data_IF_296366223315
#
_entry.id   IF_296366223315
#
_cell.length_a   1.000
_cell.length_b   1.000
_cell.length_c   1.000
_cell.angle_alpha   90.00
_cell.angle_beta   90.00
_cell.angle_gamma   90.00
#
_symmetry.space_group_name_H-M   'P 1'
#
loop_
_entity.id
_entity.type
_entity.pdbx_description
1 polymer ?
#
# COMPACT_ATOMS: atom_id res chain seq x y z
N UNK A 1 -10.74 42.54 44.64
CA UNK A 1 -10.88 40.78 44.34
C UNK A 1 -11.64 40.59 43.02
N UNK A 2 -10.15 39.70 42.49
CA UNK A 2 -10.47 39.52 41.12
C UNK A 2 -10.77 38.72 40.59
N UNK A 3 -11.60 38.52 39.94
CA UNK A 3 -12.00 37.45 38.78
C UNK A 3 -11.33 37.55 37.43
N UNK A 4 -10.54 36.19 37.30
CA UNK A 4 -9.95 35.97 35.79
C UNK A 4 -10.32 35.60 35.18
N UNK A 5 -10.49 36.26 34.00
CA UNK A 5 -11.52 35.77 33.18
C UNK A 5 -10.65 35.01 31.74
N UNK A 6 -10.95 33.43 31.93
CA UNK A 6 -10.28 33.12 31.06
C UNK A 6 -10.50 33.71 29.51
N UNK A 7 -9.32 33.75 28.32
CA UNK A 7 -9.63 34.20 27.47
C UNK A 7 -10.64 33.30 26.92
N UNK A 8 -11.51 33.79 26.42
CA UNK A 8 -12.63 33.28 25.01
C UNK A 8 -11.90 32.25 23.44
N UNK A 9 -11.96 31.14 24.04
CA UNK A 9 -11.44 30.68 22.19
C UNK A 9 -12.18 31.11 21.27
N UNK A 10 -11.77 31.71 20.75
CA UNK A 10 -12.17 32.35 19.46
C UNK A 10 -12.74 31.36 18.33
N UNK A 11 -13.63 31.20 18.35
CA UNK A 11 -14.39 29.96 18.09
C UNK A 11 -13.66 30.44 16.11
N UNK A 12 -12.48 29.22 15.74
CA UNK A 12 -12.15 29.29 14.48
C UNK A 12 -13.58 29.30 13.22
N UNK A 13 -13.79 29.99 12.60
CA UNK A 13 -14.38 30.21 11.25
C UNK A 13 -14.30 28.25 10.50
N UNK A 14 -15.23 27.97 10.47
CA UNK A 14 -15.03 26.59 9.46
C UNK A 14 -14.81 27.02 8.17
N UNK A 15 -13.54 27.27 7.92
CA UNK A 15 -13.29 27.37 6.74
C UNK A 15 -13.65 25.99 6.09
N UNK A 16 -14.63 25.69 5.42
CA UNK A 16 -14.62 24.71 4.36
C UNK A 16 -12.95 24.65 3.09
N UNK A 17 -12.24 23.94 4.16
CA UNK A 17 -11.22 23.17 3.06
C UNK A 17 -11.49 22.72 2.70
N UNK A 18 -11.85 23.61 0.92
CA UNK A 18 -12.65 23.07 -0.40
C UNK A 18 -10.81 22.44 -1.00
N UNK A 19 -10.92 20.71 -0.56
CA UNK A 19 -9.88 19.99 -0.78
C UNK A 19 -10.02 20.01 -2.51
N UNK A 20 -9.49 21.14 -3.32
CA UNK A 20 -9.64 20.77 -4.81
C UNK A 20 -8.60 19.18 -5.07
N UNK A 21 -10.02 18.53 -5.30
CA UNK A 21 -9.43 17.06 -6.13
C UNK A 21 -9.03 17.62 -7.16
N UNK A 22 -8.22 17.28 -7.47
CA UNK A 22 -7.81 17.25 -9.18
C UNK A 22 -8.57 16.46 -9.71
N UNK A 23 -9.52 16.96 -10.75
CA UNK A 23 -10.44 16.63 -11.58
C UNK A 23 -9.74 15.53 -12.74
N UNK A 24 -8.23 14.77 -12.52
CA UNK A 24 -8.33 13.69 -13.08
C UNK A 24 -9.07 12.77 -13.59
N UNK A 25 -9.42 12.51 -15.00
CA UNK A 25 -10.58 11.67 -15.14
C UNK A 25 -10.38 10.47 -14.41
N UNK A 26 -10.53 10.11 -13.37
CA UNK A 26 -11.52 9.17 -12.35
C UNK A 26 -11.86 8.10 -13.43
N UNK A 27 -11.14 7.36 -13.90
CA UNK A 27 -11.58 6.06 -14.37
C UNK A 27 -11.74 5.50 -13.24
N UNK A 28 -12.67 4.87 -12.99
CA UNK A 28 -13.62 4.29 -12.15
C UNK A 28 -13.10 2.72 -11.75
N UNK A 29 -12.37 2.38 -10.49
CA UNK A 29 -11.57 1.54 -10.43
C UNK A 29 -12.47 0.61 -10.03
N UNK A 30 -12.05 -1.07 -10.32
CA UNK A 30 -13.81 -2.03 -10.06
C UNK A 30 -12.40 -3.10 -10.03
N UNK A 31 -13.05 -4.08 -9.86
CA UNK A 31 -12.30 -5.64 -9.67
C UNK A 31 -11.28 -5.72 -10.78
N UNK A 32 -11.45 -5.38 -12.39
CA UNK A 32 -10.89 -5.68 -13.32
C UNK A 32 -9.50 -5.04 -13.21
N UNK A 33 -9.45 -3.85 -13.20
CA UNK A 33 -8.40 -2.86 -13.53
C UNK A 33 -7.95 -2.18 -11.84
N UNK A 34 -8.45 -2.78 -10.77
CA UNK A 34 -7.55 -2.36 -9.94
C UNK A 34 -5.73 -2.38 -9.04
N UNK A 35 -5.51 -3.58 -10.08
CA UNK A 35 -4.35 -4.21 -10.33
C UNK A 35 -2.65 -3.09 -10.38
N UNK A 36 -2.47 -2.85 -9.21
CA UNK A 36 -1.11 -1.86 -9.92
C UNK A 36 0.22 -2.77 -10.47
N UNK A 37 0.17 -1.99 -11.40
CA UNK A 37 1.73 -2.57 -11.75
C UNK A 37 3.17 -1.36 -11.66
N UNK A 38 4.21 -2.06 -10.59
CA UNK A 38 4.94 -1.13 -10.92
C UNK A 38 6.18 -1.14 -11.16
N UNK A 39 5.81 0.04 -12.45
CA UNK A 39 6.66 -0.28 -13.38
C UNK A 39 8.08 0.11 -13.75
N UNK A 40 8.10 0.92 -12.71
CA UNK A 40 9.96 1.25 -11.97
C UNK A 40 10.55 0.21 -11.37
N UNK A 41 9.89 -0.70 -10.87
CA UNK A 41 10.35 -1.74 -10.17
C UNK A 41 10.77 -2.40 -11.09
N UNK A 42 9.88 -3.43 -12.71
CA UNK A 42 9.73 -3.70 -13.55
C UNK A 42 11.01 -3.06 -14.36
N UNK A 43 11.15 -1.74 -14.66
CA UNK A 43 12.20 -1.12 -15.50
C UNK A 43 13.55 -1.78 -14.57
N UNK A 44 13.55 -1.61 -13.01
CA UNK A 44 14.83 -1.57 -12.46
C UNK A 44 15.27 -3.11 -12.46
N UNK A 45 14.18 -3.85 -12.18
CA UNK A 45 15.00 -5.53 -12.47
C UNK A 45 15.39 -5.81 -14.12
N UNK A 46 14.69 -5.35 -14.98
CA UNK A 46 15.00 -5.42 -16.60
C UNK A 46 16.62 -4.89 -16.66
N UNK A 47 16.95 -4.00 -15.93
CA UNK A 47 18.48 -3.16 -15.99
C UNK A 47 18.96 -4.11 -15.08
N UNK A 48 18.92 -4.58 -14.15
CA UNK A 48 19.86 -5.51 -13.01
C UNK A 48 19.79 -6.60 -13.86
N UNK A 49 18.77 -7.37 -14.97
CA UNK A 49 19.46 -8.60 -15.76
C UNK A 49 20.23 -8.63 -17.20
N UNK A 50 20.44 -7.10 -17.81
CA UNK A 50 20.88 -6.47 -19.07
C UNK A 50 22.42 -6.31 -17.90
N UNK A 51 22.54 -5.82 -16.89
CA UNK A 51 24.39 -6.04 -16.03
C UNK A 51 24.92 -6.94 -15.59
N UNK A 52 23.71 -8.14 -15.14
CA UNK A 52 23.80 -9.64 -15.24
C UNK A 52 24.75 -10.67 -16.16
N UNK A 53 23.73 -9.90 -17.35
CA UNK A 53 24.09 -10.89 -18.41
C UNK A 53 25.47 -9.50 -19.35
N UNK A 54 25.50 -8.92 -18.97
CA UNK A 54 26.93 -7.84 -19.84
C UNK A 54 27.94 -8.66 -18.51
N UNK A 55 28.19 -8.99 -17.39
CA UNK A 55 28.92 -9.33 -16.60
C UNK A 55 29.45 -11.05 -17.00
N UNK A 56 28.14 -11.41 -17.36
CA UNK A 56 28.97 -13.22 -17.68
C UNK A 56 29.30 -13.30 -18.86
N UNK A 57 29.11 -11.96 -20.18
CA UNK A 57 29.71 -12.69 -21.44
C UNK A 57 30.92 -12.20 -21.00
N UNK A 58 31.28 -10.76 -20.31
CA UNK A 58 32.74 -10.48 -19.85
C UNK A 58 33.48 -11.71 -19.02
N UNK A 59 32.59 -12.11 -18.32
CA UNK A 59 33.33 -13.30 -17.74
C UNK A 59 33.87 -13.95 -18.77
N UNK A 60 33.20 -14.62 -19.54
CA UNK A 60 33.23 -15.66 -20.36
C UNK A 60 34.36 -15.50 -21.31
N UNK A 61 34.93 -13.94 -21.30
CA UNK A 61 35.57 -13.55 -22.87
C UNK A 61 37.08 -13.70 -21.89
N UNK A 62 36.71 -13.02 -20.92
CA UNK A 62 38.23 -12.71 -20.21
C UNK A 62 38.94 -14.28 -19.49
N UNK A 63 38.24 -14.71 -19.40
CA UNK A 63 38.83 -16.40 -18.83
C UNK A 63 39.24 -16.78 -18.20
N UNK A 64 38.87 -15.72 -16.79
CA UNK A 64 39.14 -15.43 -15.24
C UNK A 64 38.35 -14.08 -14.26
N UNK A 65 39.17 -14.47 -13.45
CA UNK A 65 38.50 -13.38 -12.73
C UNK A 65 39.44 -12.26 -12.54
N UNK A 66 39.36 -10.73 -13.18
CA UNK A 66 40.08 -9.47 -13.14
C UNK A 66 39.53 -8.93 -11.74
N UNK A 67 40.18 -7.97 -11.78
CA UNK A 67 39.78 -6.95 -10.28
C UNK A 67 38.83 -5.99 -10.85
N UNK A 68 38.67 -5.76 -12.44
CA UNK A 68 37.64 -5.11 -12.74
C UNK A 68 36.17 -5.93 -13.14
N UNK A 69 36.47 -7.29 -12.87
CA UNK A 69 35.76 -8.09 -12.86
C UNK A 69 34.95 -8.32 -11.69
N UNK A 70 35.54 -8.01 -10.61
CA UNK A 70 35.34 -8.24 -9.56
C UNK A 70 34.32 -7.43 -8.69
N UNK A 71 34.88 -6.21 -9.37
CA UNK A 71 34.48 -4.93 -9.27
C UNK A 71 32.98 -4.53 -9.50
N UNK A 72 33.03 -5.17 -10.42
CA UNK A 72 31.41 -5.18 -11.00
C UNK A 72 31.07 -5.73 -10.82
N UNK A 73 30.88 -7.16 -10.38
CA UNK A 73 30.27 -8.37 -9.61
C UNK A 73 29.87 -7.99 -8.44
N UNK A 74 30.74 -7.02 -7.27
CA UNK A 74 30.54 -6.39 -6.47
C UNK A 74 29.51 -5.21 -6.69
N UNK A 75 28.85 -4.87 -7.54
CA UNK A 75 28.42 -3.40 -7.51
C UNK A 75 27.18 -3.88 -7.91
N UNK A 76 27.30 -4.65 -8.96
CA UNK A 76 25.83 -5.31 -9.52
C UNK A 76 25.23 -6.23 -8.34
N UNK A 77 25.57 -6.87 -6.88
CA UNK A 77 25.38 -7.43 -6.11
C UNK A 77 24.26 -6.57 -5.41
N UNK A 78 25.29 -5.20 -4.80
CA UNK A 78 25.35 -3.83 -4.53
C UNK A 78 23.78 -3.40 -4.12
N UNK A 79 23.60 -3.27 -5.62
CA UNK A 79 22.23 -2.63 -5.90
C UNK A 79 20.78 -3.71 -6.38
N UNK A 80 21.30 -5.39 -6.81
CA UNK A 80 20.19 -5.77 -6.45
C UNK A 80 19.65 -6.01 -5.12
N UNK A 81 20.83 -6.26 -4.22
CA UNK A 81 20.40 -6.02 -2.34
C UNK A 81 19.25 -4.29 -2.28
N UNK A 82 19.92 -3.30 -2.55
CA UNK A 82 19.56 -2.21 -2.28
C UNK A 82 18.09 -2.29 -2.79
N UNK A 83 17.77 -2.24 -4.46
CA UNK A 83 16.50 -2.85 -5.00
C UNK A 83 15.71 -4.01 -4.08
N UNK A 84 16.23 -4.97 -3.78
CA UNK A 84 15.58 -5.78 -3.07
C UNK A 84 15.01 -5.29 -1.34
N UNK A 85 15.69 -4.96 -0.56
CA UNK A 85 15.59 -4.10 0.41
C UNK A 85 14.98 -3.19 0.18
N UNK A 86 15.00 -1.60 -0.65
CA UNK A 86 13.51 -0.98 -0.88
C UNK A 86 12.69 -1.62 -1.02
N UNK A 87 12.04 -1.86 -1.48
CA UNK A 87 10.96 -3.41 -1.63
C UNK A 87 10.69 -3.62 -0.72
N UNK A 88 11.48 -4.38 -0.23
CA UNK A 88 10.84 -5.16 1.12
C UNK A 88 10.35 -3.77 2.13
N UNK A 89 11.22 -3.17 2.40
CA UNK A 89 10.48 -1.58 3.59
C UNK A 89 9.75 -1.09 3.30
N UNK A 90 9.37 -0.62 1.93
CA UNK A 90 8.40 0.13 1.03
C UNK A 90 6.53 -0.88 1.73
N UNK A 91 7.29 -2.28 1.36
CA UNK A 91 5.57 -3.31 1.46
C UNK A 91 5.27 -2.96 2.95
N UNK A 92 6.34 -3.46 3.79
CA UNK A 92 6.25 -3.31 5.30
C UNK A 92 5.39 -2.47 6.21
N UNK A 93 6.02 -0.93 5.11
CA UNK A 93 5.59 0.23 5.70
C UNK A 93 4.32 0.17 5.60
N UNK A 94 3.67 -0.14 3.60
CA UNK A 94 2.59 0.03 3.23
C UNK A 94 1.51 -0.97 4.37
N UNK A 95 1.95 -2.05 4.84
CA UNK A 95 1.26 -3.09 5.45
C UNK A 95 0.86 -2.33 6.69
N UNK A 96 1.78 -1.46 7.27
CA UNK A 96 1.55 -0.93 8.85
C UNK A 96 0.32 0.28 8.09
N UNK A 97 0.40 1.20 7.44
CA UNK A 97 -0.29 2.37 6.99
C UNK A 97 -1.23 1.65 6.67
N UNK A 98 -2.02 0.54 5.79
CA UNK A 98 -2.88 0.07 5.41
C UNK A 98 -4.19 -0.40 6.90
N UNK A 99 -3.48 -1.16 7.62
CA UNK A 99 -4.22 -1.57 9.07
C UNK A 99 -4.20 -0.34 9.82
N UNK A 100 -3.68 0.80 9.88
CA UNK A 100 -4.01 2.42 10.68
C UNK A 100 -5.13 2.83 9.97
N UNK A 101 -4.95 3.00 8.82
CA UNK A 101 -6.04 3.53 7.49
C UNK A 101 -7.21 2.43 8.10
N UNK A 102 -7.15 1.67 8.10
CA UNK A 102 -8.53 0.76 8.16
C UNK A 102 -9.25 0.74 9.48
N UNK A 103 -7.93 0.85 10.62
CA UNK A 103 -8.45 0.87 11.98
C UNK A 103 -9.12 2.42 12.04
N UNK A 104 -8.61 3.90 11.96
CA UNK A 104 -9.03 4.77 12.00
C UNK A 104 -10.41 4.96 11.04
N UNK A 105 -10.67 4.41 9.83
CA UNK A 105 -11.52 4.63 8.97
C UNK A 105 -12.96 3.94 9.81
N UNK A 106 -12.40 2.93 10.43
CA UNK A 106 -13.61 2.06 10.43
C UNK A 106 -14.19 2.17 11.81
N UNK A 107 -13.34 2.78 13.13
CA UNK A 107 -13.54 2.90 14.77
C UNK A 107 -14.55 3.73 15.06
N UNK A 108 -15.51 4.86 13.59
CA UNK A 108 -16.79 5.49 14.19
C UNK A 108 -18.19 4.43 13.87
N UNK A 109 -17.75 3.71 13.18
CA UNK A 109 -19.29 2.71 12.76
C UNK A 109 -19.00 1.31 13.21
N UNK A 110 -17.85 0.83 13.49
CA UNK A 110 -17.89 -0.82 13.88
C UNK A 110 -17.61 -0.71 15.11
N UNK A 111 -18.53 -1.78 15.73
CA UNK A 111 -18.70 -2.73 17.30
C UNK A 111 -17.62 -3.08 17.89
N UNK A 112 -17.36 -2.82 19.16
CA UNK A 112 -16.32 -3.02 19.57
C UNK A 112 -15.38 -4.37 19.35
N UNK A 113 -16.67 -5.23 18.93
CA UNK A 113 -16.43 -7.07 18.56
C UNK A 113 -15.60 -6.64 17.18
N UNK A 114 -16.12 -6.60 16.23
CA UNK A 114 -16.41 -6.36 14.79
C UNK A 114 -14.93 -5.36 14.89
N UNK A 115 -14.66 -4.58 15.80
CA UNK A 115 -13.09 -4.06 15.59
C UNK A 115 -11.88 -4.61 15.70
N UNK A 116 -12.20 -6.18 16.94
CA UNK A 116 -11.23 -6.81 17.12
C UNK A 116 -11.21 -8.04 16.63
N UNK A 117 -12.17 -8.02 15.56
CA UNK A 117 -12.65 -9.10 14.11
C UNK A 117 -12.14 -8.61 13.25
N UNK A 118 -11.61 -7.46 13.07
CA UNK A 118 -10.67 -6.70 12.27
C UNK A 118 -9.31 -6.55 12.40
N UNK A 119 -8.71 -6.19 13.72
CA UNK A 119 -7.50 -6.54 13.65
C UNK A 119 -7.28 -8.53 13.80
N UNK A 120 -7.32 -8.59 13.90
CA UNK A 120 -7.28 -10.33 13.54
C UNK A 120 -6.89 -10.76 12.56
N UNK A 121 -7.66 -10.17 11.67
CA UNK A 121 -7.82 -10.44 10.02
C UNK A 121 -6.20 -10.07 9.75
N UNK A 122 -5.79 -11.55 8.85
CA UNK A 122 -4.42 -10.84 7.94
C UNK A 122 -4.28 -9.83 6.93
N UNK A 123 -3.72 -9.46 6.92
CA UNK A 123 -3.16 -7.83 6.34
C UNK A 123 -4.43 -8.16 4.30
N UNK A 124 -3.69 -8.99 3.87
CA UNK A 124 -4.45 -9.14 2.18
C UNK A 124 -5.98 -9.22 2.25
N UNK A 125 -6.68 -9.56 3.67
CA UNK A 125 -8.13 -9.52 3.49
C UNK A 125 -8.37 -8.42 4.21
N UNK A 126 -7.36 -7.39 5.25
CA UNK A 126 -7.95 -5.97 5.45
C UNK A 126 -7.66 -5.14 4.79
N UNK A 127 -7.08 -5.30 3.02
CA UNK A 127 -6.34 -4.49 2.15
C UNK A 127 -7.36 -4.60 1.05
N UNK A 128 -8.39 -6.23 0.58
CA UNK A 128 -9.67 -6.48 0.32
C UNK A 128 -11.03 -5.66 0.98
N UNK A 129 -11.32 -5.66 1.97
CA UNK A 129 -11.84 -4.89 2.83
C UNK A 129 -12.15 -3.45 2.53
N UNK A 130 -10.64 -2.85 2.61
CA UNK A 130 -10.72 -1.16 2.05
C UNK A 130 -11.24 -0.65 0.66
N UNK A 131 -12.05 -1.39 -0.25
CA UNK A 131 -12.25 -1.45 -1.42
C UNK A 131 -14.01 -1.31 -1.32
N UNK A 132 -14.05 -2.01 0.04
CA UNK A 132 -15.80 -1.57 0.04
C UNK A 132 -16.24 -0.01 0.97
N UNK A 133 -17.75 0.44 0.60
CA UNK A 133 -17.91 1.31 1.13
C UNK A 133 -18.56 1.18 2.61
N UNK A 134 -18.28 2.35 3.53
CA UNK A 134 -18.40 2.33 4.92
C UNK A 134 -19.79 1.57 4.98
N UNK A 135 -20.62 1.76 4.59
CA UNK A 135 -22.16 1.24 4.90
C UNK A 135 -21.80 -0.69 4.73
N UNK A 136 -21.03 -0.99 3.95
CA UNK A 136 -21.19 -2.58 3.36
C UNK A 136 -20.15 -3.09 4.51
N UNK A 137 -18.89 -2.35 4.84
CA UNK A 137 -17.96 -2.77 5.61
C UNK A 137 -18.25 -3.85 6.93
N UNK A 138 -19.29 -3.68 7.41
CA UNK A 138 -19.82 -4.29 8.71
C UNK A 138 -20.16 -5.82 8.36
N UNK A 139 -20.95 -5.26 7.03
CA UNK A 139 -21.59 -6.65 6.91
C UNK A 139 -20.64 -7.95 6.04
N UNK A 140 -19.81 -7.34 5.34
CA UNK A 140 -18.89 -7.93 4.42
C UNK A 140 -17.38 -8.49 5.37
N UNK A 141 -17.89 -8.08 6.60
CA UNK A 141 -16.60 -8.40 7.23
C UNK A 141 -16.63 -9.26 8.45
N UNK A 142 -18.02 -9.05 9.11
CA UNK A 142 -18.75 -10.28 9.15
C UNK A 142 -18.70 -11.66 8.84
N UNK A 143 -19.03 -11.81 7.49
CA UNK A 143 -19.44 -12.63 6.73
C UNK A 143 -18.04 -13.00 6.02
N UNK A 144 -16.70 -12.17 6.23
CA UNK A 144 -15.16 -12.77 5.73
C UNK A 144 -14.78 -12.90 7.05
N UNK A 145 -15.39 -12.96 8.31
CA UNK A 145 -14.91 -13.96 9.04
C UNK A 145 -15.13 -15.31 9.35
N UNK A 146 -16.73 -15.10 9.31
CA UNK A 146 -17.70 -16.30 9.54
C UNK A 146 -17.40 -17.01 8.92
N UNK A 147 -17.40 -17.20 7.12
CA UNK A 147 -16.97 -17.77 6.13
C UNK A 147 -15.82 -18.16 5.57
N UNK A 148 -14.43 -17.65 6.20
CA UNK A 148 -13.41 -17.46 6.31
C UNK A 148 -12.76 -16.94 4.57
N UNK A 149 -13.62 -16.20 4.37
CA UNK A 149 -13.18 -15.94 2.68
C UNK A 149 -11.82 -15.42 2.76
N UNK A 150 -11.10 -15.95 0.93
CA UNK A 150 -10.11 -15.22 0.98
C UNK A 150 -10.12 -13.89 0.46
N UNK A 151 -9.03 -12.96 0.01
CA UNK A 151 -9.10 -12.10 -0.34
C UNK A 151 -9.81 -11.29 -1.81
N UNK A 152 -9.75 -12.37 -2.80
CA UNK A 152 -9.86 -12.59 -3.93
C UNK A 152 -11.42 -12.64 -3.81
N UNK A 153 -12.17 -13.56 -3.00
CA UNK A 153 -13.60 -13.60 -2.88
C UNK A 153 -14.26 -12.46 -1.96
N UNK A 154 -13.67 -12.21 -1.20
CA UNK A 154 -14.02 -10.06 -0.41
C UNK A 154 -14.08 -9.23 -1.35
N UNK A 155 -12.94 -9.13 -2.26
CA UNK A 155 -13.15 -8.55 -3.45
C UNK A 155 -14.07 -8.41 -4.65
N UNK A 156 -14.65 -9.86 -4.81
CA UNK A 156 -15.73 -9.71 -5.79
C UNK A 156 -17.25 -9.69 -4.85
N UNK A 157 -16.95 -9.29 -4.06
CA UNK A 157 -18.21 -9.71 -3.17
C UNK A 157 -18.52 -8.30 -2.49
N UNK A 158 -17.71 -7.19 -2.89
CA UNK A 158 -17.69 -5.45 -2.52
C UNK A 158 -18.72 -5.21 -3.90
N UNK A 159 -19.71 -4.46 -3.76
CA UNK A 159 -20.88 -3.94 -4.12
C UNK A 159 -20.79 -2.33 -4.89
N UNK A 160 -20.51 -1.45 -3.38
CA UNK A 160 -20.09 -0.22 -3.49
C UNK A 160 -18.38 -0.20 -4.01
N UNK A 161 -17.95 -0.14 -4.98
CA UNK A 161 -16.36 0.52 -4.90
C UNK A 161 -15.92 1.15 -4.60
N UNK A 162 -15.01 1.71 -3.63
CA UNK A 162 -14.18 2.85 -3.20
C UNK A 162 -12.95 2.67 -3.75
N UNK A 163 -12.40 3.65 -4.91
CA UNK A 163 -11.36 3.86 -5.47
C UNK A 163 -10.35 3.88 -4.64
N UNK A 164 -9.07 3.42 -4.89
CA UNK A 164 -8.13 3.65 -4.09
C UNK A 164 -6.98 4.74 -4.92
N UNK A 165 -7.02 5.67 -5.09
CA UNK A 165 -5.98 6.82 -5.39
C UNK A 165 -4.89 6.99 -5.47
N UNK A 166 -4.47 6.68 -4.16
CA UNK A 166 -3.55 7.08 -3.73
C UNK A 166 -2.14 6.04 -3.73
N UNK A 167 -2.34 5.16 -4.32
CA UNK A 167 -1.48 3.59 -4.52
C UNK A 167 -0.53 3.99 -5.18
N UNK A 168 0.79 3.95 -4.67
CA UNK A 168 2.24 4.49 -5.73
C UNK A 168 3.10 3.11 -5.66
#
# INVERSE_FOLDING_TARGET
>A
MGGDGFPSVARIPSAQVEVRWHNSVVSSQNYANHAHRPTMTVLAGACLLVAITGFVMQWRRVGGMSASGIGLAGLTAAVALLVSMSRQYTTRLQDRIIRLEMRVRCAPFLAPEQQRALQALDLRRIAALRFASDDEIPSLLDRAVRDALSPDQIKRSVKNWVPDLDRT
#
